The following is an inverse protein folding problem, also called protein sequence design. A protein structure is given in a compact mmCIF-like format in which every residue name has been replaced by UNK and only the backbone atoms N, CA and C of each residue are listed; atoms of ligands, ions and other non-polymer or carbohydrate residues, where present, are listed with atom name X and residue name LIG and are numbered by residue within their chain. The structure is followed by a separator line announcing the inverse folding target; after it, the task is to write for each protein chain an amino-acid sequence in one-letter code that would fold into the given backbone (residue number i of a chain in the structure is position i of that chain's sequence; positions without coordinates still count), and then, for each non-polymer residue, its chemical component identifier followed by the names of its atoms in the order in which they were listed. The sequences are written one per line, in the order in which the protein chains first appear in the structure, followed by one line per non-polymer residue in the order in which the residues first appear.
data_IF_680402519427
#
_entry.id   IF_680402519427
#
_cell.length_a   1.000
_cell.length_b   1.000
_cell.length_c   1.000
_cell.angle_alpha   90.00
_cell.angle_beta   90.00
_cell.angle_gamma   90.00
#
_symmetry.space_group_name_H-M   'P 1'
#
loop_
_entity.id
_entity.type
_entity.pdbx_description
1 polymer ?
#
# COMPACT_ATOMS: atom_id res chain seq x y z
N UNK A 1 17.10 10.74 25.53
CA UNK A 1 17.88 10.37 24.41
C UNK A 1 16.76 10.12 23.12
N UNK A 2 17.00 10.69 21.90
CA UNK A 2 16.20 10.07 20.52
C UNK A 2 16.20 8.54 20.51
N UNK A 3 15.19 8.22 20.43
CA UNK A 3 15.13 7.00 20.25
C UNK A 3 15.93 6.40 18.75
N UNK A 4 16.49 5.39 18.80
CA UNK A 4 17.13 4.88 17.55
C UNK A 4 15.71 4.79 16.49
N UNK A 5 16.64 4.82 14.99
CA UNK A 5 15.34 4.67 13.91
C UNK A 5 15.57 2.79 13.71
N UNK A 6 14.12 2.18 13.80
CA UNK A 6 13.27 0.74 13.44
C UNK A 6 14.18 0.44 12.61
N UNK A 7 14.23 -0.68 12.21
CA UNK A 7 14.31 -1.63 10.80
C UNK A 7 14.02 -0.61 9.94
N UNK A 8 12.43 -1.40 9.91
CA UNK A 8 11.16 -0.54 8.93
C UNK A 8 11.41 0.78 8.79
N UNK A 9 11.80 1.51 9.98
CA UNK A 9 11.87 2.75 9.09
C UNK A 9 13.48 3.34 8.40
N UNK A 10 14.19 2.34 8.65
CA UNK A 10 15.48 2.32 7.90
C UNK A 10 14.85 2.15 6.53
N UNK A 11 14.19 1.14 6.48
CA UNK A 11 13.95 0.52 4.89
C UNK A 11 13.29 1.52 4.40
N UNK A 12 12.03 2.22 5.06
CA UNK A 12 11.12 3.21 4.39
C UNK A 12 12.09 3.97 3.64
N UNK A 13 12.84 4.62 4.59
CA UNK A 13 13.51 5.79 4.01
C UNK A 13 14.80 5.61 2.64
N UNK A 14 15.08 4.28 2.50
CA UNK A 14 16.03 3.77 1.83
C UNK A 14 14.95 3.83 0.36
N UNK A 15 14.00 3.01 1.06
CA UNK A 15 13.06 3.59 -0.45
C UNK A 15 12.90 5.12 -0.96
N UNK A 16 12.24 5.63 0.13
CA UNK A 16 12.22 6.87 -0.37
C UNK A 16 13.10 7.72 -0.82
N UNK A 17 14.72 7.41 -0.68
CA UNK A 17 15.54 8.04 -1.48
C UNK A 17 15.66 7.51 -3.08
N UNK A 18 15.58 6.24 -2.54
CA UNK A 18 14.70 5.82 -4.53
C UNK A 18 13.94 6.15 -5.35
N UNK A 19 12.67 6.76 -4.18
CA UNK A 19 11.68 7.13 -5.22
C UNK A 19 12.41 8.69 -5.37
N UNK A 20 12.85 9.49 -4.54
CA UNK A 20 13.44 10.68 -4.92
C UNK A 20 14.63 11.08 -6.23
N UNK A 21 15.34 9.86 -6.00
CA UNK A 21 16.78 9.68 -6.98
C UNK A 21 15.65 9.51 -8.41
N UNK A 22 14.97 8.63 -8.32
CA UNK A 22 13.94 8.32 -9.67
C UNK A 22 13.13 9.42 -10.52
N UNK A 23 12.34 10.26 -9.12
CA UNK A 23 11.73 11.54 -9.43
C UNK A 23 12.68 12.65 -10.43
N UNK A 24 14.29 12.62 -9.53
CA UNK A 24 14.70 13.65 -10.33
C UNK A 24 15.40 13.20 -11.28
N UNK A 25 15.65 11.92 -11.82
CA UNK A 25 15.87 11.09 -12.93
C UNK A 25 14.92 11.65 -13.85
N UNK A 26 13.27 11.11 -13.91
CA UNK A 26 11.73 11.57 -14.33
C UNK A 26 11.97 13.09 -14.61
N UNK A 27 12.44 13.49 -14.18
CA UNK A 27 12.65 15.24 -14.49
C UNK A 27 13.24 15.62 -15.20
N UNK A 28 14.56 15.24 -14.90
CA UNK A 28 15.63 15.99 -15.64
C UNK A 28 15.40 15.24 -16.86
N UNK A 29 14.84 13.49 -17.60
CA UNK A 29 14.90 13.02 -19.00
C UNK A 29 13.18 13.65 -19.22
N UNK A 30 12.39 13.69 -18.94
CA UNK A 30 11.12 13.60 -19.94
C UNK A 30 10.78 15.29 -19.48
N UNK A 31 11.21 16.53 -18.28
CA UNK A 31 10.98 17.02 -18.26
C UNK A 31 9.50 17.97 -18.02
N UNK A 32 8.91 17.19 -17.63
CA UNK A 32 7.07 17.39 -17.55
C UNK A 32 7.23 16.93 -16.08
N UNK A 33 6.83 18.16 -15.31
CA UNK A 33 6.05 17.95 -13.65
C UNK A 33 5.11 16.86 -13.08
N UNK A 34 4.06 16.45 -14.09
CA UNK A 34 2.79 15.92 -13.64
C UNK A 34 3.35 14.41 -13.87
N UNK A 35 4.53 14.11 -14.26
CA UNK A 35 4.48 12.66 -13.80
C UNK A 35 5.11 12.06 -12.53
N UNK A 36 6.41 13.08 -12.44
CA UNK A 36 7.31 12.85 -11.02
C UNK A 36 6.63 13.57 -9.81
N UNK A 37 6.02 14.44 -10.00
CA UNK A 37 5.38 15.52 -8.96
C UNK A 37 4.47 14.63 -8.06
N UNK A 38 3.78 13.84 -8.39
CA UNK A 38 2.35 13.32 -8.24
C UNK A 38 2.93 11.98 -7.65
N UNK A 39 4.04 10.67 -8.51
CA UNK A 39 4.40 9.75 -7.80
C UNK A 39 5.48 10.26 -6.65
N UNK A 40 6.44 11.41 -6.39
CA UNK A 40 6.76 11.95 -5.31
C UNK A 40 6.25 12.12 -4.03
N UNK A 41 5.38 12.80 -4.35
CA UNK A 41 4.13 12.69 -3.25
C UNK A 41 3.32 11.87 -2.75
N UNK A 42 2.90 11.10 -3.36
CA UNK A 42 1.83 9.97 -2.98
C UNK A 42 2.84 8.84 -2.12
N UNK A 43 4.21 8.26 -3.22
CA UNK A 43 5.26 7.77 -2.08
C UNK A 43 5.54 8.45 -1.15
N UNK A 44 5.99 9.62 -0.59
CA UNK A 44 6.53 10.29 0.55
C UNK A 44 5.15 10.18 1.83
N UNK A 45 3.77 10.57 1.14
CA UNK A 45 2.46 9.88 2.16
C UNK A 45 2.98 8.98 2.21
N UNK A 46 2.86 7.99 1.82
CA UNK A 46 2.67 6.42 2.06
C UNK A 46 3.66 5.97 2.95
N UNK A 47 5.57 6.30 2.07
CA UNK A 47 6.40 6.29 3.17
C UNK A 47 6.89 6.83 4.50
N UNK A 48 6.04 7.61 4.27
CA UNK A 48 5.73 8.55 5.78
C UNK A 48 5.05 8.52 6.45
N UNK A 49 3.96 8.09 6.35
CA UNK A 49 2.30 7.69 6.86
C UNK A 49 2.75 7.36 8.14
N UNK A 50 3.93 6.78 8.65
CA UNK A 50 3.87 6.82 10.70
C UNK A 50 4.25 7.52 10.82
N UNK A 51 5.28 8.54 10.48
CA UNK A 51 5.82 9.51 11.14
C UNK A 51 4.48 11.18 11.12
N UNK A 52 3.90 11.05 9.49
CA UNK A 52 2.94 11.96 9.91
C UNK A 52 1.44 11.56 10.90
N UNK A 53 1.47 10.28 11.34
CA UNK A 53 0.58 9.86 12.52
C UNK A 53 1.17 10.43 13.64
N UNK A 54 2.41 10.04 14.11
CA UNK A 54 2.67 10.78 15.19
C UNK A 54 3.07 11.88 15.37
N UNK A 55 3.19 12.67 14.13
CA UNK A 55 2.82 13.77 14.61
C UNK A 55 1.79 14.67 14.63
N UNK A 56 0.88 14.62 13.86
CA UNK A 56 -0.72 14.32 14.03
C UNK A 56 -1.21 14.14 15.44
N UNK A 57 -0.70 12.90 15.69
CA UNK A 57 -1.14 12.44 17.40
C UNK A 57 -0.23 13.59 18.42
N UNK A 58 0.85 14.31 18.48
CA UNK A 58 1.43 14.88 19.56
C UNK A 58 0.70 16.19 18.57
N UNK A 59 0.47 16.49 17.83
CA UNK A 59 -0.23 18.26 17.89
C UNK A 59 -1.41 18.00 18.40
N UNK A 60 -2.10 17.37 18.29
CA UNK A 60 -3.79 17.27 18.27
C UNK A 60 -3.84 16.82 19.65
N UNK A 61 -3.11 16.00 20.54
CA UNK A 61 -2.87 15.27 21.45
C UNK A 61 -4.30 13.95 21.90
N UNK A 62 -4.28 13.33 20.32
CA UNK A 62 -5.31 12.55 19.86
C UNK A 62 -4.98 10.76 21.33
N UNK A 63 -4.00 10.84 21.65
CA UNK A 63 -3.34 9.74 23.04
C UNK A 63 -4.40 9.75 23.96
N UNK A 64 -4.09 11.65 24.51
CA UNK A 64 -4.71 11.74 25.44
C UNK A 64 -6.34 11.66 25.78
N UNK A 65 -7.00 11.95 24.41
CA UNK A 65 -8.53 11.92 24.49
C UNK A 65 -8.80 10.55 24.32
N UNK A 66 -8.15 9.75 23.63
CA UNK A 66 -8.20 8.41 23.45
C UNK A 66 -8.20 7.78 24.94
N UNK A 67 -7.54 8.10 25.44
CA UNK A 67 -7.42 7.10 27.04
C UNK A 67 -8.68 7.51 27.77
N UNK A 68 -9.51 8.65 27.39
CA UNK A 68 -10.77 9.44 28.47
C UNK A 68 -12.19 8.44 27.96
N UNK A 69 -11.90 8.20 26.41
CA UNK A 69 -13.74 7.24 26.37
C UNK A 69 -13.29 6.32 25.42
N UNK A 70 -14.04 5.39 26.00
CA UNK A 70 -13.87 4.08 25.06
C UNK A 70 -14.74 4.25 23.81
N UNK A 71 -14.75 5.02 22.48
CA UNK A 71 -15.56 5.35 21.92
C UNK A 71 -15.20 5.04 20.43
N UNK A 72 -16.08 5.36 19.00
CA UNK A 72 -15.68 5.00 17.96
C UNK A 72 -14.01 5.58 17.70
N UNK A 73 -13.75 6.77 18.24
CA UNK A 73 -12.88 7.63 17.58
C UNK A 73 -11.98 6.94 17.94
N UNK A 74 -11.26 6.60 19.51
CA UNK A 74 -10.45 5.87 20.04
C UNK A 74 -10.23 4.57 19.54
N UNK A 75 -11.32 3.73 19.23
CA UNK A 75 -11.44 2.12 18.19
C UNK A 75 -10.07 2.99 17.24
N UNK A 76 -11.01 4.08 16.95
CA UNK A 76 -10.20 3.89 14.94
C UNK A 76 -8.67 4.05 15.06
N UNK A 77 -8.23 5.44 16.05
CA UNK A 77 -7.11 6.11 16.26
C UNK A 77 -6.16 5.00 17.28
N UNK A 78 -6.40 3.96 17.58
CA UNK A 78 -5.75 2.52 18.14
C UNK A 78 -5.58 1.21 16.84
N UNK A 79 -6.60 1.34 16.15
CA UNK A 79 -6.62 0.60 14.88
C UNK A 79 -5.45 1.07 14.04
N UNK A 80 -5.56 2.54 13.82
CA UNK A 80 -3.96 3.11 13.56
C UNK A 80 -3.17 3.08 13.62
N UNK A 81 -2.90 3.46 14.59
CA UNK A 81 -1.50 3.02 15.81
C UNK A 81 -1.41 1.42 15.78
N UNK A 82 -2.25 1.06 15.35
CA UNK A 82 -1.34 -1.02 15.41
C UNK A 82 -1.24 -1.05 13.94
N UNK A 83 -2.18 -0.89 12.91
CA UNK A 83 -1.94 -1.22 11.89
C UNK A 83 -1.05 -0.65 10.88
N UNK A 84 -0.14 1.07 11.29
CA UNK A 84 0.50 1.51 10.78
C UNK A 84 1.70 2.31 11.33
N UNK A 85 1.54 2.56 12.88
CA UNK A 85 2.40 3.54 13.35
C UNK A 85 3.33 2.17 14.05
N UNK A 86 2.95 1.41 14.80
CA UNK A 86 3.25 0.31 15.58
C UNK A 86 3.55 -1.13 14.77
N UNK A 87 3.50 -0.96 13.45
CA UNK A 87 3.55 -1.83 12.60
C UNK A 87 5.26 -2.03 12.05
N UNK A 88 5.78 -2.75 12.58
CA UNK A 88 7.57 -3.59 12.24
C UNK A 88 7.19 -3.89 10.84
N UNK A 89 6.38 -4.37 10.15
CA UNK A 89 6.18 -4.79 8.80
C UNK A 89 5.99 -3.71 8.17
N UNK A 90 5.36 -2.68 8.14
CA UNK A 90 4.49 -1.69 6.94
C UNK A 90 5.59 -1.58 6.06
N UNK A 91 6.98 -1.07 6.12
CA UNK A 91 7.65 -1.17 4.88
C UNK A 91 7.33 -1.77 4.09
N UNK A 92 7.13 -3.00 4.32
CA UNK A 92 7.09 -4.68 3.47
C UNK A 92 5.56 -4.17 2.69
N UNK A 93 4.98 -3.14 3.52
CA UNK A 93 3.09 -2.65 2.86
C UNK A 93 3.55 -2.09 1.76
N UNK A 94 4.27 -0.84 1.97
CA UNK A 94 4.24 0.51 1.36
C UNK A 94 5.81 0.18 0.12
N UNK A 95 6.38 -1.32 0.37
CA UNK A 95 7.53 -1.34 -0.69
C UNK A 95 7.08 -1.51 -2.30
N UNK A 96 6.28 -2.28 -2.47
CA UNK A 96 5.51 -2.46 -4.00
C UNK A 96 4.85 -1.33 -4.96
N UNK A 97 4.25 -0.12 -4.14
CA UNK A 97 4.52 0.97 -4.36
C UNK A 97 5.40 1.70 -5.10
N UNK A 98 6.48 1.40 -3.90
CA UNK A 98 8.04 2.49 -4.21
C UNK A 98 8.66 1.86 -4.76
N UNK A 99 8.68 0.19 -5.03
CA UNK A 99 9.57 -0.10 -6.20
C UNK A 99 8.66 -0.24 -7.75
N UNK A 100 7.53 0.12 -7.46
CA UNK A 100 6.90 0.25 -8.98
C UNK A 100 7.24 1.59 -9.30
N UNK A 101 7.04 2.70 -8.79
CA UNK A 101 7.88 3.65 -9.29
C UNK A 101 9.63 3.73 -9.66
N UNK A 102 10.16 2.89 -9.05
CA UNK A 102 11.90 2.69 -9.22
C UNK A 102 11.77 2.21 -10.23
N UNK A 103 11.12 1.40 -10.74
CA UNK A 103 11.15 1.05 -11.61
C UNK A 103 10.67 1.29 -13.32
N UNK A 104 10.65 2.72 -13.17
CA UNK A 104 10.14 4.17 -14.06
C UNK A 104 11.00 4.46 -14.47
N UNK A 105 12.71 3.94 -13.95
CA UNK A 105 13.72 4.97 -13.87
C UNK A 105 13.87 5.13 -15.97
N UNK A 106 14.57 5.94 -16.23
CA UNK A 106 14.72 6.06 -17.36
C UNK A 106 15.74 5.48 -18.52
N UNK A 107 16.14 4.53 -17.31
CA UNK A 107 17.56 3.70 -17.70
C UNK A 107 17.03 2.53 -18.05
N UNK A 108 16.15 2.02 -16.94
CA UNK A 108 15.64 0.94 -17.09
C UNK A 108 14.35 0.61 -16.96
N UNK A 109 13.12 1.54 -17.94
CA UNK A 109 12.08 2.07 -17.75
C UNK A 109 11.20 0.80 -18.34
N UNK A 110 9.96 -0.43 -17.09
CA UNK A 110 9.61 -1.25 -17.26
C UNK A 110 8.19 -0.94 -17.99
N UNK A 111 7.82 0.54 -18.33
CA UNK A 111 6.56 1.32 -18.65
C UNK A 111 6.59 1.38 -20.38
N UNK A 112 8.19 1.62 -20.39
CA UNK A 112 8.67 2.47 -22.08
C UNK A 112 9.80 2.20 -22.29
N UNK A 113 10.22 1.83 -23.91
CA UNK A 113 11.17 0.83 -24.08
C UNK A 113 11.12 -0.53 -24.22
N UNK A 114 12.83 -0.79 -24.52
CA UNK A 114 12.50 -1.96 -24.68
C UNK A 114 12.15 -3.18 -24.00
N UNK A 115 12.35 -2.89 -22.46
CA UNK A 115 11.74 -3.70 -21.24
C UNK A 115 10.05 -3.69 -21.04
N UNK A 116 9.72 -2.59 -21.56
CA UNK A 116 8.71 -2.61 -21.80
C UNK A 116 7.49 -3.16 -23.05
N UNK A 117 8.57 -3.63 -24.00
CA UNK A 117 7.85 -4.77 -25.10
C UNK A 117 7.86 -6.34 -24.58
N UNK A 118 8.88 -6.81 -23.59
CA UNK A 118 8.70 -7.62 -23.04
C UNK A 118 7.32 -8.35 -22.04
N UNK A 119 6.61 -9.63 -22.33
CA UNK A 119 5.44 -10.50 -21.92
C UNK A 119 5.43 -11.72 -21.94
N UNK A 120 4.72 -11.88 -21.06
CA UNK A 120 4.49 -13.54 -20.52
C UNK A 120 3.22 -13.45 -20.11
N UNK A 121 2.93 -14.30 -20.97
CA UNK A 121 1.48 -14.66 -21.70
C UNK A 121 0.33 -13.29 -21.60
N UNK A 122 0.80 -12.40 -22.26
CA UNK A 122 -0.02 -11.29 -22.52
C UNK A 122 0.47 -10.27 -21.26
N UNK A 123 0.85 -10.42 -20.43
CA UNK A 123 1.43 -9.62 -19.15
C UNK A 123 2.56 -8.71 -19.32
N UNK A 124 2.33 -7.18 -19.69
CA UNK A 124 4.00 -6.91 -19.25
C UNK A 124 4.74 -7.10 -18.13
N UNK A 125 6.10 -6.56 -17.92
CA UNK A 125 6.45 -6.10 -16.45
C UNK A 125 5.96 -5.89 -15.66
N UNK A 126 5.43 -4.47 -15.79
CA UNK A 126 4.53 -3.68 -15.23
C UNK A 126 3.43 -4.58 -14.43
N UNK A 127 2.91 -5.54 -15.24
CA UNK A 127 2.19 -6.54 -13.83
C UNK A 127 2.13 -7.53 -12.56
N UNK A 128 3.71 -7.22 -12.44
CA UNK A 128 4.50 -7.59 -11.40
C UNK A 128 4.05 -6.65 -10.14
N UNK A 129 4.67 -5.18 -10.43
CA UNK A 129 4.41 -4.10 -9.65
C UNK A 129 2.77 -4.23 -8.58
N UNK A 130 1.81 -4.02 -9.99
CA UNK A 130 0.75 -3.98 -9.89
C UNK A 130 -0.09 -4.92 -8.88
N UNK A 131 0.81 -6.93 -9.44
CA UNK A 131 0.13 -7.88 -8.38
C UNK A 131 0.60 -7.56 -7.06
N UNK A 132 1.50 -7.35 -6.80
CA UNK A 132 2.30 -7.41 -5.71
C UNK A 132 1.88 -5.92 -4.66
N UNK A 133 1.43 -4.31 -5.35
CA UNK A 133 0.78 -3.50 -4.59
C UNK A 133 -0.54 -4.28 -3.97
N UNK A 134 -1.32 -4.40 -5.10
CA UNK A 134 -3.01 -5.14 -4.80
C UNK A 134 -2.79 -6.68 -3.85
N UNK A 135 -1.50 -7.33 -4.06
CA UNK A 135 -0.98 -8.09 -2.48
C UNK A 135 -0.71 -7.14 -1.12
N UNK A 136 -0.32 -6.68 -1.41
CA UNK A 136 0.30 -5.77 0.34
C UNK A 136 -0.89 -5.17 0.66
N UNK A 137 -1.40 -4.27 -0.07
CA UNK A 137 -2.74 -3.83 0.22
C UNK A 137 -3.65 -4.69 0.37
N UNK A 138 -4.24 -5.59 -0.26
CA UNK A 138 -5.24 -6.18 0.61
C UNK A 138 -4.62 -7.02 2.05
N UNK A 139 -3.44 -7.20 2.10
CA UNK A 139 -3.31 -7.90 3.34
C UNK A 139 -3.00 -6.60 4.62
N UNK A 140 -2.72 -5.18 4.32
CA UNK A 140 -2.64 -4.22 5.14
C UNK A 140 -4.15 -4.01 5.38
N UNK A 141 -4.72 -4.17 4.44
CA UNK A 141 -6.06 -3.77 5.34
C UNK A 141 -6.73 -4.88 5.74
N UNK A 142 -6.63 -6.22 5.58
CA UNK A 142 -7.22 -7.07 6.32
C UNK A 142 -6.76 -7.35 7.72
N UNK A 143 -5.23 -6.93 8.67
CA UNK A 143 -4.64 -6.57 9.11
C UNK A 143 -5.32 -5.09 9.84
N UNK A 144 -6.12 -4.31 9.37
CA UNK A 144 -6.70 -3.11 9.71
C UNK A 144 -7.85 -3.50 10.13
N UNK A 145 -8.96 -4.14 9.43
CA UNK A 145 -10.06 -4.59 10.23
C UNK A 145 -10.09 -5.62 11.12
N UNK A 146 -9.16 -6.64 11.35
CA UNK A 146 -8.65 -7.24 12.50
C UNK A 146 -7.91 -6.80 13.87
N UNK A 147 -7.83 -5.61 13.11
CA UNK A 147 -7.15 -4.31 14.65
C UNK A 147 -8.40 -3.83 14.67
N UNK A 148 -9.13 -2.90 14.32
CA UNK A 148 -10.19 -2.59 14.49
C UNK A 148 -11.36 -3.47 15.21
N UNK A 149 -11.47 -4.98 14.95
CA UNK A 149 -11.94 -5.56 16.03
C UNK A 149 -11.22 -5.99 17.16
N UNK A 150 -9.99 -5.87 16.95
CA UNK A 150 -9.24 -6.40 18.61
C UNK A 150 -9.45 -4.49 19.14
N UNK A 151 -9.78 -3.90 19.35
CA UNK A 151 -9.77 -2.34 20.06
C UNK A 151 -11.11 -1.95 20.25
N UNK A 152 -12.19 -2.93 19.33
CA UNK A 152 -13.78 -2.57 19.61
C UNK A 152 -13.63 -3.15 20.69
N UNK A 153 -14.40 -2.14 22.01
CA UNK A 153 -14.91 -2.55 22.86
C UNK A 153 -15.82 -4.04 22.98
N UNK A 154 -16.16 -4.66 24.14
CA UNK A 154 -16.85 -5.92 23.85
C UNK A 154 -18.37 -5.49 24.17
N UNK A 155 -18.55 -4.63 24.99
CA UNK A 155 -20.35 -3.92 24.86
C UNK A 155 -20.46 -2.90 24.23
N UNK A 156 -19.83 -2.57 23.01
CA UNK A 156 -20.36 -1.47 22.16
C UNK A 156 -21.21 -1.50 21.11
N UNK A 157 -21.88 -0.93 21.13
CA UNK A 157 -23.22 -1.11 19.86
C UNK A 157 -22.68 -1.40 18.73
N UNK A 158 -21.19 -0.94 18.33
CA UNK A 158 -20.98 -1.23 17.05
C UNK A 158 -20.05 -2.32 16.77
N UNK A 159 -20.15 -3.49 17.47
CA UNK A 159 -19.06 -4.67 17.67
C UNK A 159 -19.75 -5.60 16.62
N UNK A 160 -20.46 -6.05 16.38
CA UNK A 160 -21.44 -6.41 15.55
C UNK A 160 -20.37 -5.82 13.74
N UNK A 161 -20.60 -4.88 13.50
CA UNK A 161 -20.13 -4.06 12.65
C UNK A 161 -18.08 -4.29 12.76
N UNK A 162 -17.94 -4.21 13.52
CA UNK A 162 -15.94 -4.89 13.46
C UNK A 162 -16.21 -6.05 13.32
N UNK A 163 -16.70 -6.86 13.69
CA UNK A 163 -16.81 -8.58 13.39
C UNK A 163 -17.58 -8.85 12.00
N UNK A 164 -18.29 -8.46 12.05
CA UNK A 164 -18.75 -8.37 10.27
C UNK A 164 -17.56 -8.03 9.60
N UNK A 165 -16.80 -6.61 9.57
CA UNK A 165 -15.68 -6.18 8.81
C UNK A 165 -14.23 -7.38 9.59
N UNK A 166 -13.97 -7.42 10.04
CA UNK A 166 -13.00 -8.66 10.31
C UNK A 166 -13.14 -10.04 9.53
N UNK A 167 -14.60 -10.34 10.00
CA UNK A 167 -14.77 -11.95 9.02
C UNK A 167 -14.97 -11.69 7.25
N UNK A 168 -15.33 -10.38 6.97
CA UNK A 168 -15.49 -10.16 5.08
C UNK A 168 -14.22 -9.40 5.08
N UNK A 169 -12.79 -9.30 5.76
CA UNK A 169 -12.43 -8.36 5.71
C UNK A 169 -11.29 -8.56 3.99
N UNK A 170 -11.16 -10.23 3.63
CA UNK A 170 -10.95 -9.97 2.25
C UNK A 170 -12.14 -9.23 0.79
N UNK A 171 -12.89 -9.29 1.24
CA UNK A 171 -14.34 -8.63 0.06
C UNK A 171 -13.80 -7.27 0.18
N UNK A 172 -14.35 -7.11 1.70
CA UNK A 172 -14.30 -5.36 1.96
C UNK A 172 -12.27 -4.72 1.22
N UNK A 173 -11.53 -5.36 1.61
CA UNK A 173 -10.25 -5.28 0.91
C UNK A 173 -10.30 -5.41 -0.32
N UNK A 174 -10.86 -6.32 -0.97
CA UNK A 174 -11.20 -6.16 -2.57
C UNK A 174 -11.88 -4.78 -3.23
N UNK A 175 -13.15 -4.64 -2.53
CA UNK A 175 -13.95 -3.18 -2.94
C UNK A 175 -12.98 -1.91 -2.65
N UNK A 176 -12.20 -1.70 -1.39
CA UNK A 176 -11.42 -0.96 -0.93
C UNK A 176 -10.10 -0.29 -2.69
N UNK A 177 -9.85 -1.66 -2.81
CA UNK A 177 -8.42 -1.86 -3.84
C UNK A 177 -9.43 -1.26 -5.56
N UNK A 178 -10.65 -1.84 -5.48
CA UNK A 178 -11.25 -1.37 -6.80
C UNK A 178 -11.22 0.04 -6.61
N UNK A 179 -12.03 0.54 -5.73
CA UNK A 179 -11.64 2.30 -5.78
C UNK A 179 -10.52 2.43 -5.89
N UNK A 180 -9.49 2.59 -4.88
CA UNK A 180 -8.42 3.12 -5.32
C UNK A 180 -7.25 2.35 -6.70
N UNK A 181 -7.72 1.84 -7.06
CA UNK A 181 -7.37 1.53 -8.71
C UNK A 181 -8.13 2.55 -9.44
N UNK A 182 -9.38 2.51 -9.66
CA UNK A 182 -10.13 3.87 -10.31
C UNK A 182 -9.39 4.78 -10.41
N UNK A 183 -9.12 5.25 -9.11
CA UNK A 183 -8.55 6.68 -8.54
C UNK A 183 -7.78 6.81 -9.53
N UNK A 184 -6.44 5.48 -9.22
CA UNK A 184 -4.98 5.95 -10.20
C UNK A 184 -5.49 5.60 -11.19
N UNK A 185 -6.01 5.16 -11.55
CA UNK A 185 -6.24 4.64 -13.42
C UNK A 185 -6.98 6.23 -14.16
N UNK A 186 -7.67 6.81 -13.03
CA UNK A 186 -8.06 8.19 -13.75
C UNK A 186 -7.71 9.10 -13.80
N UNK A 187 -6.65 9.38 -12.51
CA UNK A 187 -5.20 10.21 -12.21
C UNK A 187 -4.52 10.01 -13.53
N UNK A 188 -3.66 8.74 -13.59
CA UNK A 188 -3.17 8.36 -14.59
C UNK A 188 -3.67 8.77 -16.04
N UNK A 189 -4.77 8.28 -16.35
CA UNK A 189 -5.33 9.01 -18.02
C UNK A 189 -5.40 10.70 -17.43
N UNK A 190 -5.70 10.91 -17.12
CA UNK A 190 -6.00 12.94 -16.59
C UNK A 190 -4.35 13.61 -16.83
N UNK A 191 -3.54 13.23 -16.16
CA UNK A 191 -1.84 12.89 -16.66
C UNK A 191 -1.70 12.82 -17.75
N UNK A 192 -1.51 11.85 -18.65
CA UNK A 192 -1.89 11.60 -19.91
C UNK A 192 -2.26 12.29 -20.78
N UNK A 193 -3.43 12.78 -20.53
CA UNK A 193 -4.18 13.78 -21.77
C UNK A 193 -3.06 15.11 -21.12
N UNK A 194 -3.16 15.32 -20.29
CA UNK A 194 -2.33 17.02 -20.03
C UNK A 194 -1.31 16.76 -20.32
N UNK A 195 0.28 15.85 -20.42
CA UNK A 195 1.57 15.63 -20.95
C UNK A 195 1.57 15.89 -22.67
N UNK A 196 0.15 15.15 -22.96
CA UNK A 196 -0.12 14.56 -24.70
C UNK A 196 -0.23 16.08 -25.55
N UNK A 197 -1.08 17.07 -24.43
CA UNK A 197 -1.42 18.24 -24.81
C UNK A 197 0.24 18.88 -24.78
N UNK A 198 0.81 19.24 -23.64
CA UNK A 198 1.94 19.89 -23.55
C UNK A 198 3.13 19.70 -24.45
N UNK A 199 2.81 18.16 -24.76
CA UNK A 199 4.34 17.84 -25.88
C UNK A 199 3.65 17.74 -27.34
N UNK A 200 2.81 18.34 -27.41
CA UNK A 200 1.63 18.57 -28.84
C UNK A 200 1.21 17.15 -29.43
N UNK A 201 1.10 16.19 -28.49
CA UNK A 201 1.27 14.70 -29.33
C UNK A 201 2.36 14.10 -29.36
N UNK A 202 3.36 14.15 -29.30
CA UNK A 202 4.56 13.23 -29.34
C UNK A 202 4.71 12.51 -27.95
N UNK A 203 4.42 11.42 -28.01
CA UNK A 203 3.88 10.10 -26.96
C UNK A 203 5.15 9.89 -26.38
N UNK A 204 6.50 9.81 -27.45
CA UNK A 204 8.04 10.10 -26.83
C UNK A 204 8.42 10.77 -25.73
N UNK A 205 8.06 11.89 -26.08
CA UNK A 205 8.09 12.59 -24.51
C UNK A 205 7.28 12.49 -24.00
N UNK A 206 6.04 11.42 -23.23
CA UNK A 206 5.66 11.52 -22.16
C UNK A 206 5.85 10.29 -21.40
N UNK A 207 6.24 9.97 -20.04
CA UNK A 207 6.21 9.02 -19.17
C UNK A 207 5.83 8.22 -18.85
N UNK A 208 4.33 8.35 -18.82
CA UNK A 208 3.34 7.66 -18.27
C UNK A 208 2.07 7.46 -19.47
N UNK A 209 2.36 6.39 -20.19
CA UNK A 209 1.53 6.48 -21.44
C UNK A 209 0.09 5.60 -20.86
N UNK A 210 -1.23 6.15 -21.23
CA UNK A 210 -2.47 5.54 -20.36
C UNK A 210 -2.80 4.73 -22.00
N UNK A 211 -3.94 3.93 -21.32
CA UNK A 211 -4.05 2.83 -22.83
C UNK A 211 -5.28 1.82 -21.98
N UNK A 212 -6.44 1.88 -22.63
CA UNK A 212 -7.63 1.06 -22.29
C UNK A 212 -7.22 -0.65 -22.16
N UNK A 213 -6.07 -0.79 -23.08
CA UNK A 213 -5.26 -2.48 -22.62
C UNK A 213 -4.73 -2.56 -21.83
N UNK A 214 -3.61 -1.49 -21.46
CA UNK A 214 -3.09 -1.83 -20.15
C UNK A 214 -3.43 -1.62 -18.95
N UNK A 215 -4.68 -0.59 -18.82
CA UNK A 215 -5.63 -0.57 -17.60
C UNK A 215 -6.08 -2.09 -17.70
N UNK A 216 -6.69 -2.81 -18.41
CA UNK A 216 -7.34 -3.80 -18.43
C UNK A 216 -6.46 -4.95 -18.02
N UNK A 217 -5.03 -5.05 -18.29
CA UNK A 217 -3.99 -6.04 -17.66
C UNK A 217 -3.71 -5.42 -16.20
N UNK A 218 -3.83 -4.49 -15.67
CA UNK A 218 -3.41 -3.71 -14.40
C UNK A 218 -4.79 -4.39 -13.45
N UNK A 219 -5.96 -4.05 -14.13
CA UNK A 219 -7.43 -4.90 -13.39
C UNK A 219 -6.86 -6.37 -13.18
N UNK A 220 -6.31 -7.14 -13.90
CA UNK A 220 -6.21 -8.43 -14.08
C UNK A 220 -5.39 -8.54 -13.05
N UNK A 221 -3.88 -8.08 -13.01
CA UNK A 221 -2.86 -7.87 -12.10
C UNK A 221 -3.33 -7.58 -10.35
N UNK A 222 -4.21 -6.70 -10.46
CA UNK A 222 -4.60 -6.44 -9.03
C UNK A 222 -5.72 -7.17 -8.89
N UNK A 223 -6.38 -8.37 -9.42
CA UNK A 223 -6.93 -9.23 -9.34
C UNK A 223 -6.43 -10.35 -8.50
N UNK A 224 -5.50 -10.38 -9.00
CA UNK A 224 -4.53 -11.60 -8.82
C UNK A 224 -3.76 -11.64 -8.18
N UNK A 225 -3.50 -10.12 -7.46
CA UNK A 225 -2.55 -9.94 -5.94
C UNK A 225 -3.67 -9.87 -5.37
N UNK A 226 -4.70 -9.67 -5.25
CA UNK A 226 -6.04 -9.86 -4.00
C UNK A 226 -6.35 -11.43 -4.24
N UNK A 227 -6.71 -12.02 -4.74
CA UNK A 227 -7.32 -13.34 -4.65
C UNK A 227 -5.62 -14.39 -3.88
N UNK A 228 -4.26 -13.86 -4.24
CA UNK A 228 -3.56 -14.58 -3.69
C UNK A 228 -3.31 -14.11 -2.45
N UNK A 229 -3.85 -12.97 -1.45
CA UNK A 229 -3.52 -12.48 -0.48
C UNK A 229 -4.79 -13.18 0.09
N UNK A 230 -6.01 -13.31 0.04
CA UNK A 230 -7.33 -13.78 0.50
C UNK A 230 -6.50 -15.14 0.81
N UNK A 231 -6.40 -15.85 -0.25
CA UNK A 231 -6.02 -17.70 -0.38
C UNK A 231 -4.97 -17.32 1.05
N UNK A 232 -3.83 -17.19 0.99
CA UNK A 232 -3.24 -17.16 1.70
C UNK A 232 -2.85 -17.04 2.87
N UNK A 233 -4.22 -15.80 3.58
CA UNK A 233 -4.62 -15.82 4.74
C UNK A 233 -5.58 -17.01 5.27
N UNK A 234 -6.45 -16.57 4.20
CA UNK A 234 -7.45 -18.34 5.11
C UNK A 234 -6.78 -19.14 5.33
N UNK A 235 -5.57 -19.96 4.19
CA UNK A 235 -4.59 -21.08 4.79
C UNK A 235 -3.95 -20.91 5.84
N UNK A 236 -3.88 -19.87 6.48
CA UNK A 236 -3.36 -19.76 7.78
C UNK A 236 -4.21 -19.58 8.90
N UNK A 237 -5.26 -19.10 8.48
CA UNK A 237 -6.64 -19.10 9.24
C UNK A 237 -6.88 -20.82 10.09
N UNK A 238 -7.22 -21.19 8.86
CA UNK A 238 -7.25 -22.81 8.42
C UNK A 238 -6.10 -24.03 9.44
N UNK A 239 -5.08 -23.33 9.50
CA UNK A 239 -4.34 -24.42 9.98
C UNK A 239 -4.29 -24.40 12.05
N UNK A 240 -4.81 -25.11 12.25
CA UNK A 240 -4.74 -25.83 14.14
C UNK A 240 -3.54 -25.29 14.56
N UNK A 241 -3.43 -24.77 15.39
CA UNK A 241 -2.26 -24.01 16.57
C UNK A 241 -2.41 -25.77 17.01
N UNK A 242 -1.08 -26.70 16.45
CA UNK A 242 -0.29 -27.77 16.98
C UNK A 242 -0.14 -26.84 18.47
N UNK A 243 -0.45 -27.23 19.20
CA UNK A 243 -0.47 -27.04 21.12
C UNK A 243 0.87 -27.17 20.89
N UNK A 244 1.01 -26.36 21.56
CA UNK A 244 2.55 -26.68 22.59
C UNK A 244 1.71 -27.46 23.40
N UNK A 245 1.82 -28.73 23.59
CA UNK A 245 1.74 -30.14 24.64
C UNK A 245 2.84 -30.83 24.92
N UNK A 246 4.25 -29.76 25.22
CA UNK A 246 4.90 -30.49 25.56
C UNK A 246 5.69 -29.29 26.83
N UNK A 247 5.49 -29.35 27.65
CA UNK A 247 5.88 -29.25 29.49
C UNK A 247 4.99 -29.71 30.25
N UNK A 248 4.26 -30.39 30.67
CA UNK A 248 3.65 -30.32 31.82
C UNK A 248 4.20 -32.33 31.89
N UNK A 249 5.35 -32.23 32.49
CA UNK A 249 5.86 -33.87 32.23
C UNK A 249 7.22 -33.85 33.25
N UNK A 250 7.39 -33.16 34.04
CA UNK A 250 8.54 -33.39 35.02
C UNK A 250 8.08 -32.76 36.23
N UNK A 251 7.25 -33.57 37.09
CA UNK A 251 7.29 -33.40 38.52
C UNK A 251 7.06 -35.27 38.81
N UNK A 252 7.93 -35.55 39.05
CA UNK A 252 8.04 -36.82 40.06
C UNK A 252 9.40 -36.94 40.52
#
# INVERSE_FOLDING_TARGET
MKPKPTPSALLRYALWLGVLGTANANRKYFGLPTTWVFHITLNSFILFLPEILQGANKVLNLDARAKQKQDVITTAHETVQEAVVENQNYAFYAAPVALAYMVSHPRFNIYKGDLAKIRLFGFGLDAIPHSLTAFAFTNLMMDTFAAFRRHTPRDASWRTLAENADEHSGKLAGAFLIGASTLYEVGEYAIHEEELRETGGDESKINLVWSAQDTMFDIFSNTFGWIVAVTLRKRKAARPRVVDSITLGERN
#
